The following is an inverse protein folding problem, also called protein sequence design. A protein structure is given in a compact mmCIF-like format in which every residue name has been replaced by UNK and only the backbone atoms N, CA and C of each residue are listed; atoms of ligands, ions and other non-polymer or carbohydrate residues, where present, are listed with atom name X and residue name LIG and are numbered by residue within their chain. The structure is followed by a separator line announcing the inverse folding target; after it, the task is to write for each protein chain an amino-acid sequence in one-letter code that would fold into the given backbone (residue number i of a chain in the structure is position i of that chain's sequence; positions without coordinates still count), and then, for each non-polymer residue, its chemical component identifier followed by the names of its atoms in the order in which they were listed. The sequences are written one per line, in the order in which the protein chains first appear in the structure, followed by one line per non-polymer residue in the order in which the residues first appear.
data_IF_088282608122
#
_entry.id   IF_088282608122
#
_cell.length_a   1.000
_cell.length_b   1.000
_cell.length_c   1.000
_cell.angle_alpha   90.00
_cell.angle_beta   90.00
_cell.angle_gamma   90.00
#
_symmetry.space_group_name_H-M   'P 1'
#
loop_
_entity.id
_entity.type
_entity.pdbx_description
1 polymer ?
#
# COMPACT_ATOMS: atom_id res chain seq x y z
N UNK A 1 -64.83 -16.89 48.27
CA UNK A 1 -63.99 -17.55 48.20
C UNK A 1 -62.62 -16.41 47.31
N UNK A 2 -61.63 -16.07 48.14
CA UNK A 2 -60.73 -14.95 47.59
C UNK A 2 -59.57 -15.27 47.10
N UNK A 3 -59.42 -15.31 45.56
CA UNK A 3 -58.02 -15.99 45.12
C UNK A 3 -56.89 -15.17 45.91
N UNK A 4 -56.22 -15.00 46.13
CA UNK A 4 -54.70 -14.71 46.85
C UNK A 4 -53.89 -14.63 45.33
N UNK A 5 -54.17 -13.95 44.62
CA UNK A 5 -53.06 -14.27 43.83
C UNK A 5 -51.67 -13.03 43.74
N UNK A 6 -51.37 -12.87 45.26
CA UNK A 6 -49.94 -12.10 45.29
C UNK A 6 -48.95 -13.03 45.13
N UNK A 7 -48.04 -12.42 44.50
CA UNK A 7 -46.39 -13.09 44.36
C UNK A 7 -45.95 -13.86 43.31
N UNK A 8 -46.48 -13.40 41.60
CA UNK A 8 -45.65 -13.25 40.34
C UNK A 8 -45.53 -11.69 39.43
N UNK A 9 -45.06 -11.05 40.06
CA UNK A 9 -44.70 -9.73 39.59
C UNK A 9 -43.46 -10.00 39.22
N UNK A 10 -42.74 -10.33 38.18
CA UNK A 10 -41.84 -9.69 37.92
C UNK A 10 -41.16 -8.76 37.83
N UNK A 11 -40.72 -7.85 38.69
CA UNK A 11 -40.18 -6.74 39.23
C UNK A 11 -39.10 -6.49 38.25
N UNK A 12 -40.08 -5.87 36.83
CA UNK A 12 -38.94 -5.12 36.20
C UNK A 12 -37.98 -3.94 36.86
N UNK A 13 -36.94 -5.06 36.55
CA UNK A 13 -35.71 -4.29 37.19
C UNK A 13 -35.55 -3.08 35.96
N UNK A 14 -35.39 -1.82 36.33
CA UNK A 14 -35.59 -0.63 35.84
C UNK A 14 -34.18 -0.37 35.59
N UNK A 15 -33.28 -1.10 34.42
CA UNK A 15 -31.98 -0.89 34.16
C UNK A 15 -31.84 0.30 33.78
N UNK A 16 -32.06 1.41 35.01
CA UNK A 16 -31.92 2.91 34.79
C UNK A 16 -30.60 3.42 34.01
N UNK A 17 -30.31 3.03 32.92
CA UNK A 17 -29.06 3.61 32.27
C UNK A 17 -27.66 2.72 32.60
N UNK A 18 -27.49 1.68 32.88
CA UNK A 18 -26.36 0.81 32.85
C UNK A 18 -26.12 -0.06 31.48
N UNK A 19 -27.28 -0.26 31.43
CA UNK A 19 -27.42 -1.24 29.36
C UNK A 19 -26.94 -0.03 28.99
N UNK A 20 -27.47 1.24 28.86
CA UNK A 20 -27.35 1.96 27.51
C UNK A 20 -25.98 2.57 27.51
N UNK A 21 -25.34 2.96 28.85
CA UNK A 21 -24.05 2.87 28.83
C UNK A 21 -23.17 1.85 28.47
N UNK A 22 -23.29 0.86 28.77
CA UNK A 22 -22.15 -0.02 28.34
C UNK A 22 -22.51 -0.36 27.08
N UNK A 23 -23.72 -0.43 26.26
CA UNK A 23 -23.97 -0.36 25.00
C UNK A 23 -23.04 0.84 23.92
N UNK A 24 -23.51 2.10 24.79
CA UNK A 24 -22.64 3.21 24.11
C UNK A 24 -21.17 3.05 23.92
N UNK A 25 -20.71 2.79 25.29
CA UNK A 25 -19.20 2.42 25.26
C UNK A 25 -18.85 1.67 24.44
N UNK A 26 -19.48 0.33 24.49
CA UNK A 26 -18.93 -1.00 23.31
C UNK A 26 -18.72 -0.45 21.94
N UNK A 27 -20.46 0.59 21.59
CA UNK A 27 -20.38 0.88 20.11
C UNK A 27 -19.29 2.22 19.78
N UNK A 28 -18.87 2.86 20.76
CA UNK A 28 -17.82 4.11 20.76
C UNK A 28 -16.56 3.25 20.67
N UNK A 29 -16.23 2.52 21.17
CA UNK A 29 -15.18 2.08 21.15
C UNK A 29 -15.03 1.34 19.58
N UNK A 30 -16.07 0.45 19.61
CA UNK A 30 -15.61 -0.24 17.99
C UNK A 30 -15.74 0.73 16.73
N UNK A 31 -16.52 1.82 16.66
CA UNK A 31 -16.39 3.03 16.20
C UNK A 31 -14.95 3.86 15.83
N UNK A 32 -14.78 3.74 17.06
CA UNK A 32 -13.15 4.10 17.10
C UNK A 32 -12.29 3.04 16.48
N UNK A 33 -12.16 1.95 16.55
CA UNK A 33 -11.80 0.60 16.08
C UNK A 33 -11.78 0.65 14.77
N UNK A 34 -12.95 1.00 14.13
CA UNK A 34 -13.59 1.10 13.04
C UNK A 34 -12.59 2.26 12.16
N UNK A 35 -12.17 3.58 12.53
CA UNK A 35 -12.13 4.25 11.91
C UNK A 35 -10.71 4.33 12.35
N UNK A 36 -9.70 4.06 13.38
CA UNK A 36 -8.25 3.83 13.25
C UNK A 36 -8.23 2.59 12.07
N UNK A 37 -8.85 2.14 11.91
CA UNK A 37 -8.83 0.40 11.02
C UNK A 37 -8.83 1.17 9.47
N UNK A 38 -9.66 2.56 9.05
CA UNK A 38 -10.03 2.87 8.13
C UNK A 38 -8.47 3.81 7.50
N UNK A 39 -7.86 4.81 8.84
CA UNK A 39 -6.94 5.49 8.32
C UNK A 39 -6.14 4.81 7.80
N UNK A 40 -5.48 3.41 8.92
CA UNK A 40 -4.64 2.66 8.20
C UNK A 40 -4.50 2.24 7.11
N UNK A 41 -5.64 1.80 6.70
CA UNK A 41 -6.02 1.36 5.68
C UNK A 41 -5.82 2.60 4.37
N UNK A 42 -6.44 3.54 4.41
CA UNK A 42 -6.40 4.50 3.04
C UNK A 42 -4.66 4.87 3.46
N UNK A 43 -3.59 4.77 4.62
CA UNK A 43 -2.02 5.04 4.51
C UNK A 43 -1.68 3.50 3.20
N UNK A 44 -2.34 2.97 3.73
CA UNK A 44 -1.80 1.26 3.20
C UNK A 44 -1.85 1.68 1.54
N UNK A 45 -3.24 1.29 1.37
CA UNK A 45 -3.48 1.39 -0.29
C UNK A 45 -2.99 2.63 -0.91
N UNK A 46 -2.74 4.01 -0.17
CA UNK A 46 -1.97 4.93 -1.33
C UNK A 46 -0.05 4.17 -1.21
N UNK A 47 0.15 3.53 -0.19
CA UNK A 47 1.49 3.16 -0.57
C UNK A 47 1.82 1.88 -1.49
N UNK A 48 0.46 1.23 -1.42
CA UNK A 48 0.09 -0.07 -2.45
C UNK A 48 0.12 0.32 -3.69
N UNK A 49 -0.53 1.47 -4.33
CA UNK A 49 -0.65 2.08 -5.46
C UNK A 49 0.31 2.48 -6.32
N UNK A 50 1.56 2.66 -5.06
CA UNK A 50 2.61 3.25 -5.68
C UNK A 50 3.73 2.24 -6.25
N UNK A 51 3.40 1.16 -5.19
CA UNK A 51 4.30 -0.08 -5.71
C UNK A 51 3.54 -0.84 -7.02
N UNK A 52 2.38 -1.42 -6.92
CA UNK A 52 2.13 -1.41 -8.19
C UNK A 52 1.96 -0.90 -9.40
N UNK A 53 2.13 0.23 -9.20
CA UNK A 53 2.43 1.19 -10.94
C UNK A 53 3.96 1.22 -10.71
N UNK A 54 5.14 0.70 -9.86
CA UNK A 54 6.32 1.05 -9.89
C UNK A 54 6.76 -0.25 -11.14
N UNK A 55 5.87 -1.43 -10.25
CA UNK A 55 6.36 -2.88 -10.38
C UNK A 55 5.80 -2.79 -12.57
N UNK A 56 4.28 -2.32 -12.74
CA UNK A 56 3.75 -2.51 -13.52
C UNK A 56 4.76 -1.55 -15.03
N UNK A 57 5.42 -0.26 -14.74
CA UNK A 57 5.78 0.60 -15.57
C UNK A 57 7.10 -0.69 -15.79
N UNK A 58 7.78 -0.92 -14.87
CA UNK A 58 9.13 -1.57 -15.30
C UNK A 58 9.05 -2.93 -15.68
N UNK A 59 7.64 -4.07 -15.60
CA UNK A 59 7.64 -5.05 -16.47
C UNK A 59 7.13 -4.59 -18.29
N UNK A 60 6.48 -3.34 -18.14
CA UNK A 60 6.12 -3.42 -19.37
C UNK A 60 7.30 -2.44 -20.41
N UNK A 61 8.52 -1.87 -19.63
CA UNK A 61 9.25 -1.39 -20.26
C UNK A 61 10.22 -2.43 -20.59
N UNK A 62 10.58 -3.93 -19.67
CA UNK A 62 11.38 -5.12 -20.24
C UNK A 62 10.23 -5.52 -21.36
N UNK A 63 9.45 -5.57 -21.17
CA UNK A 63 8.29 -6.23 -22.51
C UNK A 63 8.88 -5.65 -23.60
N UNK A 64 8.77 -4.69 -23.84
CA UNK A 64 9.13 -4.12 -25.24
C UNK A 64 10.68 -3.65 -25.24
N UNK A 65 11.41 -4.19 -24.28
CA UNK A 65 12.76 -3.87 -24.72
C UNK A 65 13.31 -5.59 -25.20
N UNK A 66 11.82 -6.50 -24.84
CA UNK A 66 12.24 -8.00 -25.47
C UNK A 66 12.08 -8.22 -26.79
N UNK A 67 11.31 -6.97 -27.38
CA UNK A 67 11.39 -6.94 -28.90
C UNK A 67 12.08 -6.84 -29.76
N UNK A 68 12.96 -6.11 -28.81
CA UNK A 68 14.70 -5.35 -29.63
C UNK A 68 14.18 -3.91 -29.47
N UNK A 69 13.26 -2.97 -28.59
CA UNK A 69 13.35 -1.69 -29.13
C UNK A 69 14.00 -0.79 -27.96
N UNK A 70 14.73 -0.17 -28.88
CA UNK A 70 15.34 1.19 -28.52
C UNK A 70 14.85 1.50 -26.95
N UNK A 71 15.65 2.53 -25.73
CA UNK A 71 15.40 3.06 -24.45
C UNK A 71 14.00 3.84 -24.84
N UNK A 72 13.76 4.92 -25.89
CA UNK A 72 13.16 5.83 -25.76
C UNK A 72 10.86 4.74 -26.42
N UNK A 73 11.10 4.17 -26.87
CA UNK A 73 10.00 3.18 -27.26
C UNK A 73 9.51 2.81 -25.99
N UNK A 74 10.49 1.91 -25.07
CA UNK A 74 10.53 1.05 -23.90
C UNK A 74 10.10 1.95 -22.36
N UNK A 75 10.81 3.22 -22.29
CA UNK A 75 10.16 3.65 -21.70
C UNK A 75 8.99 4.90 -21.90
N UNK A 76 8.03 4.95 -23.08
CA UNK A 76 7.33 5.25 -23.20
C UNK A 76 5.46 4.46 -23.41
N UNK A 77 5.90 3.38 -23.15
CA UNK A 77 5.14 2.52 -22.36
C UNK A 77 4.83 2.46 -21.01
N UNK A 78 6.52 2.73 -20.50
CA UNK A 78 6.33 2.35 -18.87
C UNK A 78 5.82 3.47 -18.32
N UNK A 79 5.30 4.52 -19.37
CA UNK A 79 5.06 6.26 -18.87
C UNK A 79 3.67 5.72 -18.83
N UNK A 80 3.07 5.30 -20.52
CA UNK A 80 1.32 4.97 -20.11
C UNK A 80 1.01 4.35 -18.83
N UNK A 81 2.03 3.49 -18.93
CA UNK A 81 1.81 2.38 -17.81
C UNK A 81 1.44 2.95 -16.23
N UNK A 82 2.44 4.06 -15.98
CA UNK A 82 2.76 4.57 -14.61
C UNK A 82 1.55 5.59 -14.55
N UNK A 83 1.10 6.61 -15.50
CA UNK A 83 -0.16 7.21 -15.73
C UNK A 83 -1.72 6.73 -15.61
N UNK A 84 -1.63 5.86 -15.87
CA UNK A 84 -2.70 4.82 -16.15
C UNK A 84 -3.14 4.25 -14.50
N UNK A 85 -1.87 3.87 -13.80
CA UNK A 85 -2.07 3.64 -12.75
C UNK A 85 -1.53 5.04 -10.96
N UNK A 86 -2.18 6.27 -11.93
CA UNK A 86 -2.29 7.34 -10.75
C UNK A 86 -0.30 7.85 -10.70
N UNK A 87 0.36 7.13 -11.32
CA UNK A 87 1.73 7.94 -10.92
C UNK A 87 2.68 8.55 -12.50
N UNK A 88 3.38 9.44 -12.01
CA UNK A 88 3.95 9.86 -13.29
C UNK A 88 5.59 9.70 -12.93
N UNK A 89 6.03 8.81 -14.20
CA UNK A 89 6.97 8.58 -14.38
C UNK A 89 8.22 9.40 -14.20
N UNK A 90 9.61 9.65 -13.29
CA UNK A 90 10.14 10.65 -12.90
C UNK A 90 11.51 10.04 -13.86
N UNK A 91 12.13 8.97 -13.53
CA UNK A 91 12.69 8.29 -14.29
C UNK A 91 13.06 6.83 -15.03
N UNK A 92 12.81 6.77 -16.35
CA UNK A 92 13.23 5.46 -16.83
C UNK A 92 14.68 5.22 -17.03
N UNK A 93 15.44 4.10 -17.05
CA UNK A 93 16.50 3.19 -18.00
C UNK A 93 16.74 1.79 -18.15
N UNK A 94 16.76 1.70 -19.69
CA UNK A 94 17.03 0.18 -19.93
C UNK A 94 18.50 0.18 -20.33
N UNK A 95 18.55 -0.90 -19.79
CA UNK A 95 20.01 -1.88 -20.16
C UNK A 95 20.09 -2.97 -20.47
N UNK A 96 21.14 -3.47 -20.98
CA UNK A 96 21.29 -4.91 -21.30
C UNK A 96 22.24 -5.57 -19.79
N UNK A 97 21.58 -6.52 -19.60
CA UNK A 97 22.47 -7.08 -18.45
C UNK A 97 23.68 -8.04 -18.76
N UNK A 98 24.46 -8.49 -18.02
CA UNK A 98 25.61 -9.66 -18.11
C UNK A 98 24.89 -10.51 -18.96
N UNK A 99 24.02 -11.23 -18.71
CA UNK A 99 23.49 -12.34 -19.29
C UNK A 99 22.72 -12.13 -20.90
N UNK A 100 23.37 -10.49 -21.31
CA UNK A 100 22.69 -10.22 -22.67
C UNK A 100 20.78 -10.19 -22.62
N UNK A 101 20.47 -9.73 -21.14
CA UNK A 101 18.84 -10.11 -21.36
C UNK A 101 18.65 -8.32 -20.73
N UNK A 102 17.36 -8.19 -20.88
CA UNK A 102 16.76 -6.43 -20.86
C UNK A 102 16.50 -6.84 -19.24
N UNK A 103 17.13 -5.36 -18.82
CA UNK A 103 16.58 -4.86 -17.24
C UNK A 103 16.12 -3.65 -17.70
N UNK A 104 15.19 -2.97 -17.05
CA UNK A 104 14.34 -2.02 -16.47
C UNK A 104 14.16 -1.27 -15.35
N UNK A 105 15.14 -0.13 -14.89
CA UNK A 105 14.78 0.27 -13.55
C UNK A 105 13.56 1.85 -14.05
N UNK A 106 12.84 1.84 -13.21
CA UNK A 106 11.59 2.79 -13.48
C UNK A 106 11.62 3.22 -11.91
N UNK A 107 11.20 4.99 -12.09
CA UNK A 107 11.24 5.75 -10.92
C UNK A 107 9.69 6.04 -10.77
N UNK A 108 8.99 5.95 -10.28
CA UNK A 108 7.50 6.93 -10.37
C UNK A 108 7.61 7.58 -9.31
N UNK A 109 6.30 8.41 -9.25
CA UNK A 109 5.68 9.66 -8.02
C UNK A 109 4.49 9.60 -8.55
N UNK A 110 3.93 9.03 -6.97
CA UNK A 110 2.51 8.92 -6.86
C UNK A 110 2.09 10.16 -5.83
N UNK A 111 1.23 10.67 -6.36
CA UNK A 111 0.47 11.72 -4.86
C UNK A 111 -0.63 11.32 -4.08
N UNK A 112 -0.60 11.18 -2.84
CA UNK A 112 -1.44 10.49 -1.82
C UNK A 112 -2.04 11.82 -1.28
N UNK A 113 -3.05 11.88 -0.89
CA UNK A 113 -3.97 12.83 -0.36
C UNK A 113 -3.55 14.08 -0.70
N UNK A 114 -3.22 14.56 -2.20
CA UNK A 114 -2.99 15.75 -2.40
C UNK A 114 -2.08 16.29 -2.32
N UNK A 115 -1.14 16.29 -2.12
CA UNK A 115 -0.31 17.15 -0.95
C UNK A 115 1.22 16.05 -0.88
N UNK A 116 1.00 15.10 -0.62
CA UNK A 116 1.63 14.08 -0.11
C UNK A 116 2.55 13.33 -1.45
N UNK A 117 3.83 13.89 -1.84
CA UNK A 117 4.33 13.15 -3.18
C UNK A 117 4.90 11.43 -2.62
N UNK A 118 4.81 10.86 -3.13
CA UNK A 118 5.91 9.57 -2.55
C UNK A 118 6.49 9.23 -3.93
N UNK A 119 7.57 8.90 -3.81
CA UNK A 119 8.64 8.35 -4.84
C UNK A 119 8.52 6.68 -4.75
N UNK A 120 9.01 5.35 -5.68
CA UNK A 120 9.25 4.50 -5.63
C UNK A 120 9.72 4.13 -7.15
N UNK A 121 11.17 3.63 -6.62
CA UNK A 121 11.54 2.81 -7.63
C UNK A 121 11.24 1.60 -7.45
N UNK A 122 11.53 0.78 -8.95
CA UNK A 122 11.06 -0.57 -8.81
C UNK A 122 12.14 -0.87 -10.59
N UNK A 123 12.62 -2.40 -10.32
CA UNK A 123 13.38 -3.06 -11.53
C UNK A 123 13.21 -4.28 -12.15
N UNK A 124 12.93 -4.31 -13.46
CA UNK A 124 12.32 -5.53 -13.95
C UNK A 124 13.32 -5.81 -14.80
N UNK A 125 13.75 -7.56 -14.71
CA UNK A 125 14.69 -7.58 -15.62
C UNK A 125 15.07 -9.14 -14.97
N UNK A 126 15.99 -9.85 -16.45
CA UNK A 126 16.68 -10.92 -15.51
C UNK A 126 17.44 -10.72 -14.03
N UNK A 127 16.42 -11.68 -13.31
CA UNK A 127 17.52 -11.82 -12.02
C UNK A 127 18.98 -12.37 -11.96
N UNK A 128 19.93 -12.03 -11.53
CA UNK A 128 21.20 -12.57 -11.66
C UNK A 128 21.39 -14.32 -11.26
N UNK A 129 21.50 -15.38 -11.73
CA UNK A 129 21.53 -16.09 -11.20
C UNK A 129 22.38 -16.74 -9.82
N UNK A 130 21.86 -17.38 -9.15
CA UNK A 130 22.29 -17.59 -7.52
C UNK A 130 23.51 -17.21 -7.32
N UNK A 131 25.00 -17.18 -8.07
CA UNK A 131 25.80 -16.16 -7.39
C UNK A 131 26.06 -14.68 -7.69
N UNK A 132 24.37 -13.89 -7.95
CA UNK A 132 25.03 -12.91 -8.39
C UNK A 132 24.54 -12.24 -7.15
N UNK A 133 23.75 -12.54 -6.50
CA UNK A 133 22.47 -11.98 -5.00
C UNK A 133 24.32 -11.54 -4.21
N UNK A 134 24.40 -10.06 -3.77
CA UNK A 134 25.55 -9.76 -3.28
C UNK A 134 24.24 -8.44 -2.31
N UNK A 135 24.03 -9.38 -0.91
CA UNK A 135 23.38 -8.43 -0.31
C UNK A 135 24.15 -7.62 0.35
N UNK A 136 23.70 -6.34 0.34
CA UNK A 136 24.24 -4.84 0.74
C UNK A 136 23.77 -4.66 1.79
N UNK A 137 24.57 -4.44 3.29
CA UNK A 137 23.96 -3.94 4.59
C UNK A 137 23.52 -3.05 4.86
N UNK A 138 22.39 -3.01 4.92
CA UNK A 138 21.93 -1.64 5.28
C UNK A 138 22.66 -0.72 6.18
N UNK A 139 23.14 0.49 5.62
CA UNK A 139 23.38 1.44 5.90
C UNK A 139 22.74 1.77 7.21
N UNK A 140 23.30 2.03 8.18
CA UNK A 140 23.20 2.08 9.65
C UNK A 140 22.96 3.97 9.72
N UNK A 141 21.60 4.17 9.54
CA UNK A 141 21.92 5.49 9.64
C UNK A 141 22.33 6.10 11.01
N UNK A 142 23.49 6.73 10.95
CA UNK A 142 24.40 7.48 12.11
C UNK A 142 23.82 9.23 11.97
N UNK A 143 23.73 9.10 13.03
CA UNK A 143 23.39 10.70 13.19
C UNK A 143 24.53 11.61 13.51
N UNK A 144 25.40 12.78 12.07
CA UNK A 144 25.90 13.01 12.41
C UNK A 144 25.79 14.42 12.87
N UNK A 145 26.58 14.87 13.83
CA UNK A 145 26.40 16.00 14.66
C UNK A 145 27.28 17.51 13.90
N UNK A 146 26.88 18.55 14.63
CA UNK A 146 28.12 19.74 14.96
C UNK A 146 28.49 19.77 16.20
#
# INVERSE_FOLDING_TARGET
MSRRYGKDLPLVHRDRGSGTVLAVGLVSVLATLLLAGAMVAAVAVAGQRARTAADLAALAAVAESSTGASQEPACEVARDVALRNGADLVRCRTTLGDAGRPRAEVVVRTTAGGRWTVTRRAAAGAVPGPSAVQVEPAAVLGPGGP
#
